data_IF_949747004924
#
_entry.id   IF_949747004924
#
_cell.length_a   1.000
_cell.length_b   1.000
_cell.length_c   1.000
_cell.angle_alpha   90.00
_cell.angle_beta   90.00
_cell.angle_gamma   90.00
#
_symmetry.space_group_name_H-M   'P 1'
#
loop_
_entity.id
_entity.type
_entity.pdbx_description
1 polymer ?
#
# COMPACT_ATOMS: atom_id res chain seq x y z
N UNK A 1 -46.14 -23.33 11.09
CA UNK A 1 -45.09 -23.42 11.41
C UNK A 1 -44.22 -23.45 9.55
N UNK A 2 -43.51 -22.49 9.40
CA UNK A 2 -43.19 -21.79 8.32
C UNK A 2 -41.55 -21.65 8.37
N UNK A 3 -40.86 -22.62 8.49
CA UNK A 3 -39.10 -22.71 8.08
C UNK A 3 -38.63 -21.68 7.93
N UNK A 4 -38.42 -20.70 8.86
CA UNK A 4 -37.35 -19.50 8.53
C UNK A 4 -35.92 -20.29 8.41
N UNK A 5 -35.60 -20.33 7.04
CA UNK A 5 -34.59 -20.43 6.63
C UNK A 5 -33.41 -19.60 6.59
N UNK A 6 -32.74 -20.26 7.61
CA UNK A 6 -31.50 -19.98 8.08
C UNK A 6 -30.26 -19.43 7.51
N UNK A 7 -30.53 -17.72 7.60
CA UNK A 7 -29.04 -17.31 7.47
C UNK A 7 -28.39 -17.14 5.84
N UNK A 8 -28.63 -16.28 4.97
CA UNK A 8 -28.03 -15.98 4.03
C UNK A 8 -27.39 -14.28 4.78
N UNK A 9 -26.68 -14.70 5.48
CA UNK A 9 -25.04 -13.67 5.62
C UNK A 9 -24.55 -13.75 4.80
N UNK A 10 -24.60 -12.92 3.08
CA UNK A 10 -23.50 -12.98 2.34
C UNK A 10 -22.23 -12.13 3.14
N UNK A 11 -21.51 -12.87 3.47
CA UNK A 11 -20.05 -12.32 3.89
C UNK A 11 -19.86 -11.71 2.86
N UNK A 12 -19.96 -10.46 2.98
CA UNK A 12 -19.43 -9.72 1.76
C UNK A 12 -18.20 -9.48 2.13
N UNK A 13 -17.20 -10.28 1.38
CA UNK A 13 -15.44 -10.45 1.86
C UNK A 13 -15.09 -8.98 1.35
N UNK A 14 -14.48 -8.18 2.17
CA UNK A 14 -13.78 -6.39 1.93
C UNK A 14 -12.38 -6.97 1.28
N UNK A 15 -12.71 -6.51 0.01
CA UNK A 15 -11.48 -6.45 -0.92
C UNK A 15 -10.29 -5.52 -0.55
N UNK A 16 -9.70 -6.55 -0.78
CA UNK A 16 -7.79 -6.32 0.02
C UNK A 16 -7.47 -4.77 -0.23
N UNK A 17 -8.01 -4.01 -0.96
CA UNK A 17 -7.28 -2.50 -1.33
C UNK A 17 -8.12 -2.00 -0.60
N UNK A 18 -9.58 -1.93 -0.50
CA UNK A 18 -10.02 -1.48 1.02
C UNK A 18 -9.43 -1.55 2.01
N UNK A 19 -8.85 -2.18 2.58
CA UNK A 19 -8.09 -2.85 4.08
C UNK A 19 -7.17 -2.19 4.36
N UNK A 20 -6.31 -1.97 2.74
CA UNK A 20 -5.21 -1.07 3.25
C UNK A 20 -5.38 0.20 3.27
N UNK A 21 -6.46 0.75 1.98
CA UNK A 21 -6.90 2.21 2.32
C UNK A 21 -7.58 2.40 3.69
N UNK A 22 -8.14 1.80 4.00
CA UNK A 22 -9.05 2.17 5.64
C UNK A 22 -8.29 2.04 6.78
N UNK A 23 -6.92 1.49 6.27
CA UNK A 23 -5.82 1.76 7.67
C UNK A 23 -4.87 2.65 7.27
N UNK A 24 -5.26 4.15 8.67
CA UNK A 24 -4.48 5.35 8.14
C UNK A 24 -2.87 5.28 8.49
N UNK A 25 -2.18 4.05 9.33
CA UNK A 25 -0.73 3.83 9.25
C UNK A 25 -0.77 3.19 8.34
N UNK A 26 -1.46 2.40 7.47
CA UNK A 26 -0.88 1.51 6.10
C UNK A 26 -0.61 2.76 5.12
N UNK A 27 -1.74 3.47 5.27
CA UNK A 27 -1.56 4.52 4.39
C UNK A 27 -0.51 5.72 4.48
N UNK A 28 -0.21 5.95 5.36
CA UNK A 28 1.01 6.93 5.78
C UNK A 28 1.95 6.21 6.00
N UNK A 29 2.42 5.08 5.92
CA UNK A 29 3.64 4.40 5.31
C UNK A 29 4.22 4.41 4.62
N UNK A 30 3.14 3.99 3.32
CA UNK A 30 2.94 4.13 1.67
C UNK A 30 3.16 5.49 1.26
N UNK A 31 2.60 6.46 1.88
CA UNK A 31 2.54 7.88 1.62
C UNK A 31 4.30 8.51 2.18
N UNK A 32 4.97 7.91 3.04
CA UNK A 32 5.78 8.04 3.17
C UNK A 32 6.98 7.48 2.43
N UNK A 33 7.34 6.11 2.52
CA UNK A 33 8.04 4.92 2.11
C UNK A 33 7.84 5.36 0.28
N UNK A 34 6.98 5.26 -0.06
CA UNK A 34 6.61 6.08 -1.76
C UNK A 34 8.03 6.74 -1.96
N UNK A 35 7.62 8.10 -1.41
CA UNK A 35 8.62 8.93 -1.81
C UNK A 35 10.33 8.84 -1.67
N UNK A 36 9.95 8.19 0.04
CA UNK A 36 11.61 8.05 0.54
C UNK A 36 12.37 7.05 -0.39
N UNK A 37 11.98 5.58 -0.90
CA UNK A 37 12.76 4.88 -1.90
C UNK A 37 13.16 5.53 -3.08
N UNK A 38 12.00 6.45 -3.47
CA UNK A 38 12.28 7.19 -4.70
C UNK A 38 13.19 7.91 -4.74
N UNK A 39 12.97 8.73 -4.08
CA UNK A 39 14.35 9.95 -3.79
C UNK A 39 15.78 9.08 -3.54
N UNK A 40 15.93 7.98 -2.77
CA UNK A 40 17.06 7.36 -2.39
C UNK A 40 17.70 6.33 -3.62
N UNK A 41 16.52 5.92 -4.49
CA UNK A 41 17.02 5.54 -6.01
C UNK A 41 17.64 6.68 -6.63
N UNK A 42 16.67 7.70 -6.56
CA UNK A 42 17.28 9.23 -7.74
C UNK A 42 18.39 9.67 -6.80
N UNK A 43 18.90 9.81 -5.94
CA UNK A 43 19.99 10.28 -5.27
C UNK A 43 21.69 9.35 -5.46
N UNK A 44 21.13 8.08 -5.64
CA UNK A 44 22.14 7.44 -5.92
C UNK A 44 22.40 7.39 -7.66
N UNK A 45 21.72 7.38 -8.13
CA UNK A 45 21.27 7.24 -9.54
C UNK A 45 22.41 8.88 -10.31
N UNK A 46 21.89 9.38 -9.50
CA UNK A 46 22.95 11.34 -9.66
C UNK A 46 24.06 11.15 -9.37
N UNK A 47 24.56 9.99 -7.74
CA UNK A 47 26.39 10.02 -7.34
C UNK A 47 26.94 9.38 -8.49
N UNK A 48 26.08 8.23 -9.10
CA UNK A 48 26.95 6.73 -9.44
C UNK A 48 27.03 8.10 -11.22
N UNK A 49 26.67 8.93 -11.19
CA UNK A 49 26.56 9.50 -12.88
C UNK A 49 27.72 10.65 -12.87
N UNK A 50 28.36 10.64 -11.36
CA UNK A 50 28.98 12.10 -11.30
C UNK A 50 30.44 11.47 -12.25
N UNK A 51 30.92 12.13 -12.89
CA UNK A 51 32.31 11.28 -13.49
C UNK A 51 33.57 11.80 -12.40
N UNK A 52 34.20 11.15 -11.86
CA UNK A 52 35.03 10.96 -11.03
C UNK A 52 36.42 12.39 -12.37
N UNK A 53 36.83 13.24 -11.38
CA UNK A 53 37.72 13.79 -12.14
C UNK A 53 38.81 13.19 -11.77
N UNK A 54 39.76 12.87 -12.97
CA UNK A 54 41.13 12.53 -12.83
C UNK A 54 42.21 13.85 -12.36
#
# INVERSE_FOLDING_TARGET
>A
MENENVDSRDVVRIPIMQRILDNPFMLLFVGVVVPTVFYIIWGIMEIVSIPIAD
#
